data_IF_238864064662
#
_entry.id   IF_238864064662
#
_cell.length_a   1.000
_cell.length_b   1.000
_cell.length_c   1.000
_cell.angle_alpha   90.00
_cell.angle_beta   90.00
_cell.angle_gamma   90.00
#
_symmetry.space_group_name_H-M   'P 1'
#
loop_
_entity.id
_entity.type
_entity.pdbx_description
1 polymer ?
#
# COMPACT_ATOMS: atom_id res chain seq x y z
N UNK A 1 70.62 25.99 38.77
CA UNK A 1 70.24 25.57 37.24
C UNK A 1 68.80 24.77 37.14
N UNK A 2 67.98 25.64 36.46
CA UNK A 2 66.42 26.26 36.32
C UNK A 2 65.99 24.60 35.72
N UNK A 3 65.00 24.12 36.39
CA UNK A 3 64.19 23.17 35.66
C UNK A 3 63.56 24.02 33.81
N UNK A 4 63.34 23.39 33.07
CA UNK A 4 62.10 23.86 31.94
C UNK A 4 60.62 23.16 32.42
N UNK A 5 60.02 23.42 32.08
CA UNK A 5 58.50 23.49 32.34
C UNK A 5 58.28 23.81 31.08
N UNK A 6 57.47 22.33 30.43
CA UNK A 6 57.05 22.14 28.90
C UNK A 6 55.54 22.80 29.16
N UNK A 7 54.81 23.91 28.82
CA UNK A 7 53.36 24.04 28.25
C UNK A 7 52.93 23.46 27.27
N UNK A 8 51.88 22.31 27.85
CA UNK A 8 50.74 21.60 27.30
C UNK A 8 50.51 22.55 26.76
N UNK A 9 50.16 22.82 24.93
CA UNK A 9 49.06 23.50 24.41
C UNK A 9 47.75 22.73 24.24
N UNK A 10 46.68 22.63 24.65
CA UNK A 10 45.64 21.94 24.47
C UNK A 10 44.75 22.56 23.08
N UNK A 11 45.05 22.40 22.35
CA UNK A 11 44.50 22.18 21.26
C UNK A 11 42.98 21.22 20.64
N UNK A 12 41.98 22.15 21.39
CA UNK A 12 40.15 21.27 21.31
C UNK A 12 40.05 21.48 20.33
N UNK A 13 40.42 20.37 19.41
CA UNK A 13 39.36 20.19 17.93
C UNK A 13 37.60 20.22 18.34
N UNK A 14 37.41 21.53 18.05
CA UNK A 14 36.00 21.97 17.70
C UNK A 14 35.24 20.63 16.35
N UNK A 15 34.92 20.25 16.26
CA UNK A 15 34.03 19.35 15.99
C UNK A 15 32.59 20.22 15.52
N UNK A 16 32.69 20.67 13.99
CA UNK A 16 32.22 21.38 13.30
C UNK A 16 30.33 21.06 13.58
N UNK A 17 29.76 21.37 14.43
CA UNK A 17 28.19 20.89 14.65
C UNK A 17 27.70 21.85 13.59
N UNK A 18 28.19 22.48 12.61
CA UNK A 18 27.46 23.25 11.44
C UNK A 18 26.91 22.86 10.30
N UNK A 19 26.92 21.45 10.33
CA UNK A 19 26.02 21.09 8.71
C UNK A 19 25.29 19.97 9.45
N UNK A 20 24.13 20.48 9.89
CA UNK A 20 22.61 19.69 10.19
C UNK A 20 21.72 20.69 9.90
N UNK A 21 21.82 21.62 8.67
CA UNK A 21 20.88 22.58 8.08
C UNK A 21 20.16 21.87 7.07
N UNK A 22 19.15 21.40 7.20
CA UNK A 22 18.21 21.07 6.08
C UNK A 22 18.53 20.52 4.54
N UNK A 23 19.01 19.20 5.00
CA UNK A 23 19.09 18.43 3.60
C UNK A 23 17.91 18.36 3.22
N UNK A 24 17.63 19.16 1.88
CA UNK A 24 15.67 19.13 1.47
C UNK A 24 15.42 17.81 1.23
N UNK A 25 14.82 16.88 1.40
CA UNK A 25 14.18 15.05 1.64
C UNK A 25 13.46 15.27 0.44
N UNK A 26 14.81 14.35 -0.72
CA UNK A 26 14.28 14.62 -1.78
C UNK A 26 12.90 13.08 -1.99
N UNK A 27 11.98 13.28 -3.12
CA UNK A 27 11.03 13.37 -3.53
C UNK A 27 11.10 12.38 -5.24
N UNK A 28 10.25 11.57 -5.15
CA UNK A 28 10.00 11.06 -6.92
C UNK A 28 8.30 10.90 -6.79
N UNK A 29 8.27 10.86 -8.12
CA UNK A 29 6.90 10.32 -8.49
C UNK A 29 7.05 9.30 -9.20
N UNK A 30 6.28 8.17 -9.10
CA UNK A 30 5.98 7.18 -10.30
C UNK A 30 5.23 7.84 -11.75
N UNK A 31 5.94 7.23 -12.68
CA UNK A 31 5.68 7.86 -13.89
C UNK A 31 5.07 6.84 -15.26
N UNK A 32 5.24 5.29 -14.75
CA UNK A 32 4.90 4.14 -15.33
C UNK A 32 3.34 4.00 -14.43
N UNK A 33 2.37 3.14 -15.06
CA UNK A 33 1.52 2.34 -14.39
C UNK A 33 1.60 2.13 -13.04
N UNK A 34 2.56 0.84 -12.88
CA UNK A 34 3.22 0.57 -11.83
C UNK A 34 4.55 0.57 -11.67
N UNK A 35 4.73 0.95 -10.72
CA UNK A 35 6.16 0.72 -9.65
C UNK A 35 6.30 -0.49 -9.13
N UNK A 36 7.34 -1.40 -9.78
CA UNK A 36 7.15 -2.33 -7.99
C UNK A 36 8.37 -2.07 -7.25
N UNK A 37 8.04 -2.12 -6.00
CA UNK A 37 8.62 -2.05 -4.88
C UNK A 37 9.19 -2.70 -4.58
N UNK A 38 10.63 -3.31 -4.67
CA UNK A 38 11.02 -4.53 -4.34
C UNK A 38 11.95 -4.68 -2.53
N UNK A 39 12.13 -5.64 -2.07
CA UNK A 39 12.63 -5.94 -1.05
C UNK A 39 14.16 -5.66 -0.98
N UNK A 40 15.08 -5.82 -1.96
CA UNK A 40 16.31 -5.43 -2.39
C UNK A 40 16.61 -5.07 -3.83
N UNK A 41 17.94 -3.78 -3.91
CA UNK A 41 17.67 -3.35 -4.98
C UNK A 41 18.13 -4.41 -6.19
N UNK A 42 17.53 -4.98 -6.67
CA UNK A 42 17.93 -5.95 -7.42
C UNK A 42 16.44 -6.59 -7.96
N UNK A 43 16.27 -6.95 -8.95
CA UNK A 43 14.99 -6.88 -10.14
C UNK A 43 14.73 -8.87 -10.03
N UNK A 44 15.90 -9.43 -9.21
CA UNK A 44 15.26 -10.80 -9.28
C UNK A 44 14.90 -10.77 -8.02
N UNK A 45 14.55 -10.22 -6.61
CA UNK A 45 14.18 -9.98 -6.05
C UNK A 45 12.68 -10.12 -5.17
N UNK A 46 12.19 -10.20 -4.25
CA UNK A 46 10.68 -10.27 -3.85
C UNK A 46 9.92 -8.66 -4.12
N UNK A 47 8.84 -8.75 -4.94
CA UNK A 47 8.17 -7.25 -4.86
C UNK A 47 7.25 -7.26 -3.57
N UNK A 48 7.52 -5.99 -2.60
CA UNK A 48 6.71 -6.14 -1.50
C UNK A 48 5.81 -5.65 -1.26
N UNK A 49 5.21 -4.21 -2.11
CA UNK A 49 4.58 -3.57 -3.00
C UNK A 49 4.48 -3.02 -4.30
N UNK A 50 3.64 -1.77 -4.61
CA UNK A 50 4.00 -1.15 -6.17
C UNK A 50 3.75 0.09 -5.26
N UNK A 51 4.14 1.19 -6.46
CA UNK A 51 4.34 2.26 -6.10
C UNK A 51 3.43 2.81 -7.78
N UNK A 52 2.20 3.35 -7.45
CA UNK A 52 1.43 3.78 -8.47
C UNK A 52 1.23 4.94 -9.11
N UNK A 53 1.18 5.14 -10.22
CA UNK A 53 1.26 6.66 -11.31
C UNK A 53 1.05 7.87 -10.59
N UNK A 54 1.54 8.64 -10.45
CA UNK A 54 1.18 9.57 -9.83
C UNK A 54 1.37 9.93 -8.61
N UNK A 55 1.77 8.93 -7.40
CA UNK A 55 2.18 8.81 -6.02
C UNK A 55 3.61 9.16 -6.02
N UNK A 56 3.46 10.46 -4.87
CA UNK A 56 4.99 10.58 -4.46
C UNK A 56 5.20 9.47 -3.19
N UNK A 57 6.77 9.90 -3.44
CA UNK A 57 7.66 8.64 -2.52
C UNK A 57 8.74 9.50 -2.20
N UNK A 58 9.06 9.67 -0.70
CA UNK A 58 10.11 10.17 -0.17
C UNK A 58 11.40 9.13 -0.51
N UNK A 59 12.77 9.77 -0.88
CA UNK A 59 14.16 9.24 -1.29
C UNK A 59 14.47 8.99 0.22
N UNK A 60 15.09 7.26 0.63
CA UNK A 60 16.03 7.42 1.96
C UNK A 60 17.06 7.30 1.29
N UNK A 61 17.61 7.06 0.42
CA UNK A 61 18.69 6.02 0.04
C UNK A 61 18.78 5.65 -1.62
N UNK A 62 19.70 5.96 -2.11
CA UNK A 62 20.32 5.49 -3.40
C UNK A 62 21.63 4.45 -3.45
N UNK A 63 21.15 3.59 -4.43
CA UNK A 63 22.31 2.48 -4.85
C UNK A 63 22.12 2.06 -6.19
N UNK A 64 23.28 2.55 -7.00
CA UNK A 64 23.38 2.94 -8.67
C UNK A 64 22.36 3.59 -8.88
N UNK A 65 21.42 2.43 -9.78
CA UNK A 65 20.09 2.99 -10.45
C UNK A 65 18.57 2.45 -9.73
N UNK A 66 18.79 2.37 -8.38
CA UNK A 66 17.86 2.08 -7.29
C UNK A 66 17.74 3.20 -6.28
N UNK A 67 16.47 3.43 -6.10
CA UNK A 67 16.27 4.07 -4.91
C UNK A 67 15.01 3.58 -3.58
N UNK A 68 15.73 3.39 -2.58
CA UNK A 68 15.34 3.06 -1.33
C UNK A 68 14.44 4.50 -0.93
N UNK A 69 12.62 4.29 -0.98
CA UNK A 69 12.02 4.90 -1.26
C UNK A 69 10.72 4.41 -0.14
N UNK A 70 10.88 5.64 0.87
CA UNK A 70 9.04 5.86 1.75
C UNK A 70 7.89 6.15 1.31
N UNK A 71 7.11 5.28 0.59
CA UNK A 71 5.32 5.77 -0.02
C UNK A 71 5.30 6.51 0.94
N UNK A 72 3.92 7.30 0.70
CA UNK A 72 2.75 8.46 1.78
C UNK A 72 2.41 7.93 2.81
N UNK A 73 2.21 6.18 2.41
CA UNK A 73 1.79 5.31 3.65
C UNK A 73 2.69 4.34 4.59
N UNK A 74 3.81 5.11 4.54
CA UNK A 74 5.41 5.30 5.13
C UNK A 74 5.98 3.47 4.91
N UNK A 75 6.06 2.92 3.89
CA UNK A 75 5.96 1.39 3.32
C UNK A 75 7.19 1.45 2.97
N UNK A 76 7.85 1.34 2.87
CA UNK A 76 9.39 1.14 2.72
C UNK A 76 9.16 0.12 1.27
N UNK A 77 10.48 0.87 0.03
CA UNK A 77 11.16 -0.22 -1.19
C UNK A 77 11.76 -0.04 -1.65
N UNK A 78 12.49 -0.41 -2.19
CA UNK A 78 13.19 0.35 -3.64
C UNK A 78 12.59 -0.26 -4.77
N UNK A 79 12.82 0.79 -5.64
CA UNK A 79 12.66 0.95 -6.90
C UNK A 79 13.61 1.60 -7.83
N UNK A 80 13.41 0.80 -9.19
CA UNK A 80 14.31 1.33 -10.01
C UNK A 80 13.86 2.78 -10.55
N UNK A 81 15.16 3.46 -11.02
CA UNK A 81 14.86 5.25 -11.35
C UNK A 81 14.36 5.22 -13.05
N UNK A 82 13.95 4.30 -13.94
CA UNK A 82 13.45 4.05 -14.62
C UNK A 82 12.05 4.24 -14.35
N UNK A 83 11.38 3.60 -13.39
CA UNK A 83 9.74 4.25 -13.19
C UNK A 83 9.27 5.18 -12.44
N UNK A 84 10.61 6.18 -12.11
CA UNK A 84 10.03 7.22 -11.26
C UNK A 84 10.86 8.85 -11.90
N UNK A 85 10.45 9.89 -11.64
CA UNK A 85 11.36 11.38 -11.97
C UNK A 85 11.17 12.21 -10.49
N UNK A 86 12.20 13.10 -10.48
CA UNK A 86 12.23 13.65 -9.00
C UNK A 86 11.70 14.94 -9.04
N UNK A 87 10.82 15.15 -8.09
CA UNK A 87 9.62 16.10 -7.64
C UNK A 87 10.37 17.45 -7.47
N UNK A 88 10.22 18.50 -8.33
CA UNK A 88 10.56 19.80 -8.16
C UNK A 88 9.77 19.99 -6.79
N UNK A 89 10.78 20.99 -6.24
CA UNK A 89 10.38 21.89 -5.00
C UNK A 89 9.34 22.60 -5.39
N UNK A 90 8.42 23.14 -4.43
CA UNK A 90 8.37 22.94 -3.10
C UNK A 90 7.37 21.69 -3.46
N UNK A 91 7.28 20.41 -2.75
CA UNK A 91 6.77 19.14 -2.89
C UNK A 91 4.94 19.68 -1.85
N UNK A 92 4.26 19.23 -2.45
CA UNK A 92 3.18 19.08 -1.76
C UNK A 92 3.00 18.71 -0.75
N UNK A 93 2.47 18.99 0.93
CA UNK A 93 2.21 17.78 1.75
C UNK A 93 1.90 16.35 1.33
N UNK A 94 2.61 15.78 1.48
CA UNK A 94 2.67 14.18 1.52
C UNK A 94 1.26 14.03 2.35
N UNK A 95 -0.06 13.76 1.30
CA UNK A 95 -1.34 13.23 2.74
C UNK A 95 -1.07 11.49 2.98
N UNK A 96 -1.61 11.94 4.29
CA UNK A 96 -1.57 10.40 5.33
C UNK A 96 -1.23 8.96 4.11
N UNK A 97 -2.19 8.97 2.80
CA UNK A 97 -1.59 8.41 1.88
C UNK A 97 -2.33 8.94 0.56
N UNK A 98 -1.49 8.42 -0.29
CA UNK A 98 -2.03 8.91 -1.94
C UNK A 98 -3.53 8.63 -2.08
N UNK A 99 -4.05 7.93 -1.21
CA UNK A 99 -5.49 8.22 -1.69
C UNK A 99 -6.44 8.88 -1.22
N UNK A 100 -5.59 9.87 -0.07
CA UNK A 100 -6.37 10.86 0.01
C UNK A 100 -5.76 12.13 -0.54
N UNK A 101 -5.36 12.26 -1.83
CA UNK A 101 -4.59 13.37 -2.29
C UNK A 101 -5.88 13.58 -3.61
N UNK A 102 -6.12 15.13 -3.80
CA UNK A 102 -7.04 16.03 -4.26
C UNK A 102 -6.99 15.45 -5.97
N UNK A 103 -6.04 15.34 -6.30
CA UNK A 103 -6.26 14.96 -7.85
C UNK A 103 -7.17 13.54 -8.47
N UNK A 104 -7.75 13.54 -9.49
CA UNK A 104 -8.57 12.34 -9.66
C UNK A 104 -8.04 11.12 -9.58
N UNK A 105 -8.56 10.09 -8.97
CA UNK A 105 -8.63 8.90 -9.03
C UNK A 105 -8.41 8.08 -9.75
N UNK A 106 -7.81 6.96 -9.93
CA UNK A 106 -8.33 6.07 -11.35
C UNK A 106 -8.98 5.23 -11.11
N UNK A 107 -10.17 4.67 -11.31
CA UNK A 107 -11.05 3.73 -11.24
C UNK A 107 -10.83 2.49 -12.28
N UNK A 108 -9.80 2.72 -12.98
CA UNK A 108 -9.00 1.94 -14.07
C UNK A 108 -9.39 3.13 -15.59
N UNK A 109 -8.53 4.16 -15.58
CA UNK A 109 -9.12 4.96 -16.73
C UNK A 109 -7.48 4.66 -17.60
N UNK A 110 -8.10 5.45 -18.89
CA UNK A 110 -6.74 5.87 -19.95
C UNK A 110 -6.80 6.98 -19.87
N UNK A 111 -5.53 7.77 -19.79
CA UNK A 111 -5.10 9.09 -19.71
C UNK A 111 -4.29 9.24 -20.99
N UNK A 112 -4.30 10.25 -21.95
CA UNK A 112 -3.47 10.98 -23.17
C UNK A 112 -2.41 12.25 -22.43
N UNK A 113 -1.57 12.33 -22.44
CA UNK A 113 -0.15 13.20 -21.84
C UNK A 113 -0.24 14.14 -22.92
N UNK A 114 0.44 15.40 -23.24
CA UNK A 114 0.91 16.12 -23.95
C UNK A 114 1.45 16.15 -24.85
N UNK A 115 1.88 14.78 -25.32
CA UNK A 115 3.01 13.92 -26.40
C UNK A 115 2.01 13.22 -27.17
N UNK A 116 0.63 12.99 -26.94
CA UNK A 116 -0.69 12.28 -27.47
C UNK A 116 -0.16 10.57 -27.14
N UNK A 117 1.04 10.28 -26.25
CA UNK A 117 0.96 8.91 -25.37
C UNK A 117 0.38 8.62 -25.05
N UNK A 118 -0.93 7.90 -25.34
CA UNK A 118 -1.96 6.97 -24.16
C UNK A 118 -1.29 5.81 -23.33
N UNK A 119 -1.62 6.14 -21.66
CA UNK A 119 -1.43 4.99 -20.70
C UNK A 119 -2.82 4.46 -19.78
N UNK A 120 -3.07 3.02 -19.55
CA UNK A 120 -3.97 2.96 -19.16
C UNK A 120 -3.56 2.87 -17.35
N UNK A 121 -4.17 3.28 -16.63
CA UNK A 121 -4.14 3.65 -15.17
C UNK A 121 -4.87 2.65 -14.40
N UNK A 122 -4.26 1.64 -13.42
CA UNK A 122 -5.35 0.74 -12.68
C UNK A 122 -5.97 1.95 -11.65
N UNK A 123 -6.61 0.59 -11.05
CA UNK A 123 -7.45 1.65 -9.38
C UNK A 123 -5.83 2.23 -8.66
N UNK A 124 -6.14 3.34 -8.29
CA UNK A 124 -5.86 3.66 -6.95
C UNK A 124 -4.47 4.77 -7.83
N UNK A 125 -4.30 4.85 -9.24
CA UNK A 125 -3.68 5.56 -9.43
C UNK A 125 -4.21 6.89 -9.73
N UNK A 126 -3.15 7.69 -10.07
CA UNK A 126 -3.69 9.26 -9.77
C UNK A 126 -3.44 10.07 -11.79
N UNK A 127 -4.13 10.73 -12.04
CA UNK A 127 -4.27 11.70 -12.84
C UNK A 127 -3.72 12.94 -12.48
N UNK A 128 -2.28 13.12 -13.25
CA UNK A 128 -1.52 14.07 -13.24
C UNK A 128 -1.36 15.39 -14.42
N UNK A 129 -0.68 16.39 -13.75
CA UNK A 129 -0.90 17.61 -14.96
C UNK A 129 -0.05 17.30 -15.78
N UNK A 130 -1.33 17.75 -16.95
CA UNK A 130 -0.73 17.64 -18.55
C UNK A 130 -1.31 16.42 -19.13
N UNK A 131 -2.27 15.40 -18.21
CA UNK A 131 -3.15 14.22 -18.66
C UNK A 131 -4.56 14.49 -18.62
N UNK A 132 -4.88 14.22 -20.12
CA UNK A 132 -6.47 13.87 -20.22
C UNK A 132 -6.68 12.77 -20.24
N UNK A 133 -7.87 12.52 -19.31
CA UNK A 133 -8.55 11.54 -19.29
C UNK A 133 -9.40 11.12 -20.47
N UNK A 134 -9.17 10.07 -21.09
CA UNK A 134 -9.64 9.66 -22.79
C UNK A 134 -10.52 8.24 -22.68
N UNK A 135 -10.31 7.67 -21.85
CA UNK A 135 -11.53 6.70 -20.99
C UNK A 135 -11.53 6.08 -19.85
N UNK A 136 -12.37 5.63 -19.11
CA UNK A 136 -12.62 4.82 -18.08
C UNK A 136 -12.91 5.99 -17.24
N UNK A 137 -12.72 5.75 -15.93
CA UNK A 137 -13.44 6.63 -14.49
C UNK A 137 -11.96 7.58 -14.35
N UNK A 138 -12.10 8.26 -13.33
CA UNK A 138 -11.12 8.78 -12.43
C UNK A 138 -12.01 9.71 -11.89
N UNK A 139 -12.18 9.96 -10.69
CA UNK A 139 -12.66 10.56 -9.63
C UNK A 139 -11.49 11.80 -8.17
N UNK A 140 -12.12 13.13 -8.33
CA UNK A 140 -11.50 13.89 -7.87
C UNK A 140 -12.13 13.57 -6.41
N UNK A 141 -11.14 13.97 -5.45
CA UNK A 141 -11.41 13.24 -4.15
C UNK A 141 -12.83 13.44 -3.23
N UNK A 142 -13.58 14.87 -3.49
CA UNK A 142 -14.76 15.34 -3.34
C UNK A 142 -15.89 14.37 -3.83
N UNK A 143 -15.95 14.10 -5.14
CA UNK A 143 -16.79 13.06 -5.60
C UNK A 143 -16.37 11.59 -5.32
N UNK A 144 -15.08 11.25 -5.20
CA UNK A 144 -14.99 9.82 -4.43
C UNK A 144 -15.71 9.99 -2.98
N UNK A 145 -15.38 10.41 -1.86
CA UNK A 145 -15.98 10.37 -0.73
C UNK A 145 -17.35 10.35 -0.67
N UNK A 146 -18.27 11.21 -1.64
CA UNK A 146 -19.62 11.31 -1.82
C UNK A 146 -19.88 9.79 -2.19
N UNK A 147 -19.25 8.73 -3.36
CA UNK A 147 -19.28 7.86 -4.25
C UNK A 147 -19.01 6.37 -3.31
N UNK A 148 -18.01 6.92 -2.58
CA UNK A 148 -17.21 5.53 -2.05
C UNK A 148 -17.79 6.09 -0.09
N UNK A 149 -18.32 5.78 0.40
CA UNK A 149 -18.48 6.01 1.70
C UNK A 149 -17.95 5.04 2.94
N UNK A 150 -16.85 5.54 3.77
CA UNK A 150 -16.39 4.38 4.83
C UNK A 150 -17.47 3.56 5.64
N UNK A 151 -18.56 2.88 4.59
CA UNK A 151 -19.49 2.11 4.79
C UNK A 151 -19.31 0.26 4.99
N UNK A 152 -19.02 -0.72 5.69
CA UNK A 152 -19.31 -2.11 5.48
C UNK A 152 -19.36 -2.02 4.48
N UNK A 153 -21.00 -2.50 3.93
CA UNK A 153 -21.36 -2.84 2.43
C UNK A 153 -20.81 -2.13 1.30
N UNK A 154 -20.44 -0.95 1.42
CA UNK A 154 -19.54 -0.10 0.39
C UNK A 154 -18.23 -0.74 0.40
N UNK A 155 -17.84 -1.13 1.11
CA UNK A 155 -16.08 -1.18 0.89
C UNK A 155 -16.04 -2.74 0.75
N UNK A 156 -16.92 -3.71 0.88
CA UNK A 156 -17.14 -5.38 0.53
C UNK A 156 -17.85 -5.26 -1.43
N UNK A 157 -18.34 -4.45 -1.46
CA UNK A 157 -18.89 -4.24 -2.70
C UNK A 157 -17.83 -3.85 -3.77
N UNK A 158 -17.18 -2.95 -3.13
CA UNK A 158 -15.58 -2.33 -4.06
C UNK A 158 -14.49 -3.39 -4.57
N UNK A 159 -14.56 -4.31 -3.29
CA UNK A 159 -13.59 -5.59 -2.82
C UNK A 159 -13.97 -6.71 -4.12
N UNK A 160 -15.06 -6.89 -4.23
CA UNK A 160 -15.43 -7.83 -5.01
C UNK A 160 -15.75 -7.06 -6.65
N UNK A 161 -16.49 -5.74 -6.71
CA UNK A 161 -16.40 -5.54 -8.10
C UNK A 161 -15.47 -5.00 -8.87
N UNK A 162 -14.41 -4.43 -8.32
CA UNK A 162 -12.88 -3.90 -8.65
C UNK A 162 -12.07 -4.69 -8.66
N UNK A 163 -11.89 -6.58 -7.96
CA UNK A 163 -11.07 -6.93 -7.52
C UNK A 163 -11.55 -8.78 -8.44
N UNK A 164 -12.57 -8.43 -8.92
CA UNK A 164 -13.20 -10.04 -9.75
C UNK A 164 -12.23 -10.21 -10.66
N UNK A 165 -12.09 -11.57 -10.96
CA UNK A 165 -11.04 -12.08 -12.06
C UNK A 165 -9.84 -11.48 -12.01
N UNK A 166 -9.32 -11.32 -10.83
CA UNK A 166 -7.61 -10.64 -10.59
C UNK A 166 -6.86 -12.07 -10.17
N UNK A 167 -5.88 -12.02 -10.88
CA UNK A 167 -4.90 -13.10 -10.25
C UNK A 167 -3.86 -12.77 -9.09
N UNK A 168 -3.86 -13.61 -8.54
CA UNK A 168 -2.87 -13.83 -7.63
C UNK A 168 -1.45 -13.05 -7.66
N UNK A 169 -0.81 -12.20 -7.51
CA UNK A 169 0.60 -11.24 -7.33
C UNK A 169 0.80 -11.59 -6.18
N UNK A 170 1.70 -11.70 -5.64
CA UNK A 170 2.60 -11.29 -4.28
C UNK A 170 3.22 -9.80 -4.32
N UNK A 171 2.59 -9.22 -3.40
CA UNK A 171 3.24 -7.59 -3.40
C UNK A 171 2.52 -6.94 -4.22
N UNK A 172 1.24 -6.95 -4.66
CA UNK A 172 0.42 -6.72 -5.61
C UNK A 172 -0.91 -5.70 -5.01
N UNK A 173 -1.55 -4.76 -5.72
CA UNK A 173 -2.20 -4.09 -4.81
C UNK A 173 -2.85 -3.55 -5.98
N UNK A 174 -3.33 -3.51 -6.99
CA UNK A 174 -4.34 -3.31 -8.08
C UNK A 174 -5.06 -4.40 -8.69
N UNK A 175 -6.24 -4.52 -9.31
CA UNK A 175 -6.76 -5.25 -10.22
C UNK A 175 -6.14 -5.94 -11.12
N UNK A 176 -5.15 -5.44 -11.69
CA UNK A 176 -4.19 -5.87 -12.20
C UNK A 176 -3.06 -6.96 -11.54
N UNK A 177 -3.03 -7.44 -10.69
CA UNK A 177 -1.75 -8.59 -9.90
C UNK A 177 -2.38 -7.88 -8.77
N UNK A 178 -2.76 -8.79 -7.51
CA UNK A 178 -2.88 -8.19 -6.13
C UNK A 178 -2.87 -9.52 -5.00
N UNK A 179 -2.32 -9.47 -4.31
CA UNK A 179 -2.38 -10.16 -2.90
C UNK A 179 -3.24 -9.70 -1.83
N UNK A 180 -3.56 -11.14 -0.64
CA UNK A 180 -4.71 -10.26 0.29
C UNK A 180 -4.53 -9.50 0.66
N UNK A 181 -3.59 -8.77 1.02
CA UNK A 181 -3.71 -7.50 1.95
C UNK A 181 -2.94 -6.48 0.99
N UNK A 182 -2.95 -6.56 -0.22
CA UNK A 182 -3.33 -5.81 -1.01
C UNK A 182 -4.77 -5.25 -1.62
N UNK A 183 -5.72 -6.59 -1.49
CA UNK A 183 -6.88 -6.40 -1.68
C UNK A 183 -7.67 -5.56 -0.56
N UNK A 184 -6.98 -5.84 0.61
CA UNK A 184 -7.55 -5.17 1.75
C UNK A 184 -7.62 -3.22 1.98
N UNK A 185 -5.85 -3.41 1.38
CA UNK A 185 -5.95 -1.94 1.72
C UNK A 185 -6.07 -1.12 0.55
N UNK A 186 -6.16 -1.78 -0.14
CA UNK A 186 -6.57 -0.92 -1.63
C UNK A 186 -8.34 -0.73 -1.52
N UNK A 187 -9.23 -1.90 -1.22
CA UNK A 187 -10.48 -1.61 -0.64
C UNK A 187 -10.74 -0.51 0.04
N UNK A 188 -10.17 -0.70 1.45
CA UNK A 188 -10.39 0.36 2.59
C UNK A 188 -10.12 1.72 1.96
N UNK A 189 -8.67 1.78 1.48
CA UNK A 189 -8.14 3.30 1.13
C UNK A 189 -9.48 4.30 -0.14
N UNK A 190 -9.52 2.92 -0.97
CA UNK A 190 -10.85 3.88 -1.78
C UNK A 190 -11.78 4.38 -1.18
N UNK A 191 -12.53 4.16 0.23
CA UNK A 191 -13.24 4.54 1.15
C UNK A 191 -13.23 5.39 2.13
N UNK A 192 -11.42 5.54 1.90
CA UNK A 192 -10.61 6.58 2.43
C UNK A 192 -10.59 6.25 4.43
N UNK A 193 -10.77 4.80 4.39
CA UNK A 193 -9.94 4.02 5.14
C UNK A 193 -8.61 3.61 5.74
N UNK A 194 -7.72 4.29 6.41
CA UNK A 194 -6.38 3.96 6.30
C UNK A 194 -5.88 2.59 7.29
N UNK A 195 -5.72 1.81 6.24
CA UNK A 195 -5.24 0.35 7.11
C UNK A 195 -3.79 -0.04 6.21
N UNK A 196 -2.94 -0.62 7.06
CA UNK A 196 -1.48 -0.94 6.82
C UNK A 196 -1.58 -1.90 5.45
N UNK A 197 -0.50 -1.40 4.94
CA UNK A 197 0.11 -2.49 3.19
C UNK A 197 0.06 -4.51 4.10
N UNK A 198 0.61 -4.64 4.84
CA UNK A 198 0.90 -6.01 5.59
C UNK A 198 -0.03 -6.93 6.33
N UNK A 199 -0.47 -7.98 5.67
CA UNK A 199 -1.64 -9.11 6.86
C UNK A 199 -1.33 -8.82 8.36
N UNK A 200 0.30 -9.04 8.44
CA UNK A 200 0.42 -8.83 9.85
C UNK A 200 0.20 -7.41 10.52
N UNK A 201 0.40 -6.79 9.78
CA UNK A 201 0.49 -5.26 9.82
C UNK A 201 -1.48 -4.84 10.33
N UNK A 202 -1.85 -4.96 9.47
CA UNK A 202 -3.69 -5.28 10.02
C UNK A 202 -3.83 -6.10 10.84
N UNK A 203 -3.53 -6.98 11.00
CA UNK A 203 -3.48 -7.85 12.08
C UNK A 203 -3.81 -7.53 13.51
N UNK A 204 -2.97 -5.95 13.48
CA UNK A 204 -2.54 -5.09 14.65
C UNK A 204 -3.46 -4.08 14.99
N UNK A 205 -4.59 -3.61 13.43
CA UNK A 205 -5.22 -2.84 13.98
C UNK A 205 -7.05 -3.02 14.07
N UNK A 206 -7.82 -2.28 14.79
CA UNK A 206 -8.97 -2.26 14.79
C UNK A 206 -9.17 -2.32 16.21
N UNK A 207 -10.57 -3.21 16.32
CA UNK A 207 -11.14 -3.75 17.36
C UNK A 207 -11.42 -5.46 17.48
N UNK A 208 -11.08 -6.41 18.46
CA UNK A 208 -10.76 -7.65 18.65
C UNK A 208 -12.31 -8.19 18.07
N UNK A 209 -12.52 -9.29 17.12
CA UNK A 209 -13.63 -9.90 17.20
C UNK A 209 -13.78 -10.89 17.85
N UNK A 210 -14.26 -11.67 18.92
CA UNK A 210 -13.66 -12.62 19.64
C UNK A 210 -13.72 -14.34 19.08
N UNK A 211 -15.13 -14.21 18.00
CA UNK A 211 -15.49 -15.32 17.14
C UNK A 211 -15.83 -15.08 15.77
N UNK A 212 -15.96 -16.02 15.51
CA UNK A 212 -16.53 -16.41 13.70
C UNK A 212 -17.74 -15.50 13.76
N UNK A 213 -19.04 -15.76 14.80
CA UNK A 213 -19.97 -15.97 14.44
C UNK A 213 -20.69 -14.30 14.75
N UNK A 214 -19.68 -13.86 15.53
CA UNK A 214 -19.52 -12.00 15.84
C UNK A 214 -19.09 -11.05 14.43
N UNK A 215 -18.76 -11.88 13.23
CA UNK A 215 -17.93 -11.57 12.28
C UNK A 215 -19.45 -10.46 11.25
N UNK A 216 -18.61 -9.29 10.97
CA UNK A 216 -19.93 -8.84 9.85
C UNK A 216 -19.24 -8.07 8.93
N UNK A 217 -19.45 -7.58 7.97
CA UNK A 217 -19.58 -7.27 6.65
C UNK A 217 -18.15 -6.50 6.56
N UNK A 218 -17.23 -6.23 6.01
CA UNK A 218 -16.00 -5.49 5.97
C UNK A 218 -14.98 -5.94 7.27
N UNK A 219 -15.64 -6.50 8.37
CA UNK A 219 -14.40 -7.35 9.41
C UNK A 219 -13.22 -8.28 8.69
N UNK A 220 -12.17 -8.39 8.91
CA UNK A 220 -10.95 -8.56 8.58
C UNK A 220 -10.77 -10.39 9.06
N UNK A 221 -10.70 -11.18 8.66
CA UNK A 221 -10.27 -12.55 9.06
C UNK A 221 -8.63 -12.70 8.52
N UNK A 222 -8.22 -13.24 9.90
CA UNK A 222 -6.46 -13.57 10.08
C UNK A 222 -6.64 -15.03 9.92
N UNK A 223 -5.82 -15.35 9.23
CA UNK A 223 -4.53 -17.12 9.21
C UNK A 223 -3.34 -16.92 9.25
N UNK A 224 -3.20 -18.19 9.82
CA UNK A 224 -2.08 -18.50 9.76
C UNK A 224 -1.39 -19.99 9.53
N UNK A 225 -0.43 -20.67 8.67
CA UNK A 225 -0.40 -21.76 8.38
C UNK A 225 0.88 -21.97 9.60
N UNK A 226 1.65 -20.91 9.63
CA UNK A 226 2.79 -20.90 11.16
C UNK A 226 2.15 -21.70 12.46
N UNK A 227 2.69 -22.73 13.20
CA UNK A 227 2.64 -23.08 14.43
C UNK A 227 2.55 -22.13 15.64
N UNK A 228 3.43 -20.59 15.50
CA UNK A 228 3.69 -19.73 16.16
C UNK A 228 3.00 -18.57 16.17
N UNK A 229 1.79 -18.67 15.08
CA UNK A 229 0.91 -17.32 14.55
C UNK A 229 0.74 -16.39 14.10
N UNK A 230 2.26 -16.54 13.27
CA UNK A 230 2.68 -15.33 12.05
C UNK A 230 1.30 -15.27 11.14
N UNK A 231 0.69 -14.13 11.32
CA UNK A 231 0.04 -14.03 9.86
C UNK A 231 0.27 -14.01 8.73
N UNK A 232 -0.42 -14.95 7.55
CA UNK A 232 -0.06 -15.10 6.07
C UNK A 232 -0.97 -14.96 5.53
N UNK A 233 -2.04 -14.84 5.72
CA UNK A 233 -3.03 -14.41 5.21
C UNK A 233 -4.61 -14.00 5.55
N UNK A 234 -4.91 -13.13 4.80
CA UNK A 234 -6.28 -12.38 5.38
C UNK A 234 -7.33 -12.32 4.46
N UNK A 235 -8.35 -11.53 5.15
CA UNK A 235 -9.89 -11.55 3.88
C UNK A 235 -10.66 -10.91 4.31
N UNK A 236 -11.87 -10.08 3.74
CA UNK A 236 -12.52 -9.37 4.00
C UNK A 236 -13.90 -10.26 4.31
N UNK A 237 -14.60 -10.33 5.47
CA UNK A 237 -15.67 -10.58 5.44
C UNK A 237 -16.77 -10.36 4.95
N UNK A 238 -18.07 -11.24 4.37
CA UNK A 238 -19.07 -10.29 3.37
C UNK A 238 -20.48 -10.41 4.76
N UNK A 239 -20.17 -11.11 5.40
CA UNK A 239 -21.08 -11.74 6.61
C UNK A 239 -21.71 -12.71 6.70
N UNK A 240 -21.83 -13.40 7.82
CA UNK A 240 -22.13 -14.53 7.80
C UNK A 240 -20.81 -15.15 7.82
N UNK A 241 -20.96 -16.71 7.15
CA UNK A 241 -19.85 -17.36 6.58
C UNK A 241 -19.43 -17.32 5.69
N UNK A 242 -19.61 -16.13 4.79
CA UNK A 242 -18.52 -15.77 3.79
C UNK A 242 -18.11 -14.66 3.75
N UNK A 243 -16.48 -14.55 2.72
CA UNK A 243 -15.78 -13.65 2.76
C UNK A 243 -14.93 -13.72 0.89
N UNK A 244 -14.21 -12.16 0.98
CA UNK A 244 -13.70 -12.28 -0.09
C UNK A 244 -12.08 -11.78 -0.01
N UNK A 245 -11.55 -12.59 -0.54
CA UNK A 245 -9.94 -12.28 -1.05
C UNK A 245 -9.60 -12.95 -2.01
N UNK A 246 -8.04 -12.44 -2.54
CA UNK A 246 -7.35 -13.05 -3.20
C UNK A 246 -5.93 -13.99 -2.31
N UNK A 247 -6.26 -15.13 -3.17
CA UNK A 247 -5.67 -16.68 -2.35
C UNK A 247 -4.88 -17.20 -3.04
N UNK A 248 -3.50 -17.35 -3.05
CA UNK A 248 -2.57 -18.04 -3.96
C UNK A 248 -3.26 -19.82 -4.32
N UNK A 249 -3.63 -20.30 -2.73
CA UNK A 249 -4.40 -21.43 -3.24
C UNK A 249 -5.66 -21.32 -4.27
N UNK A 250 -5.99 -20.14 -4.58
CA UNK A 250 -7.64 -20.51 -5.29
C UNK A 250 -7.03 -19.44 -6.91
N UNK A 251 -5.96 -19.43 -6.83
CA UNK A 251 -5.23 -18.48 -8.05
C UNK A 251 -5.25 -17.27 -8.22
N UNK A 252 -6.08 -16.47 -6.96
CA UNK A 252 -6.37 -15.19 -6.98
C UNK A 252 -7.36 -14.44 -6.33
N UNK A 253 -8.59 -14.29 -7.04
CA UNK A 253 -9.93 -13.53 -6.50
C UNK A 253 -10.67 -15.04 -6.18
N UNK A 254 -10.99 -14.61 -4.93
CA UNK A 254 -12.10 -15.92 -4.70
C UNK A 254 -13.45 -14.99 -3.57
N UNK A 255 -15.02 -15.71 -3.78
CA UNK A 255 -15.83 -15.53 -2.39
C UNK A 255 -15.48 -17.40 -2.23
N UNK A 256 -15.37 -17.67 -1.22
CA UNK A 256 -15.51 -18.30 -0.15
C UNK A 256 -16.75 -18.41 1.08
N UNK A 257 -17.14 -19.35 0.96
CA UNK A 257 -18.02 -19.85 2.08
C UNK A 257 -17.32 -20.73 3.33
N UNK A 258 -17.01 -20.22 4.64
CA UNK A 258 -16.49 -20.77 5.14
C UNK A 258 -17.34 -22.32 6.03
N UNK A 259 -18.36 -22.05 5.56
CA UNK A 259 -19.51 -23.44 6.05
C UNK A 259 -19.24 -24.56 4.71
N UNK A 260 -18.27 -24.05 3.71
CA UNK A 260 -18.16 -25.62 3.03
C UNK A 260 -17.46 -26.26 3.13
N UNK A 261 -17.80 -27.99 2.48
CA UNK A 261 -16.70 -29.18 3.00
C UNK A 261 -16.16 -29.55 1.86
N UNK A 262 -15.52 -28.30 1.10
CA UNK A 262 -13.93 -28.35 -0.04
C UNK A 262 -12.72 -28.71 0.91
N UNK A 263 -11.78 -29.20 0.55
CA UNK A 263 -10.71 -29.08 1.44
C UNK A 263 -10.13 -27.86 1.56
N UNK A 264 -9.72 -27.07 0.62
CA UNK A 264 -9.69 -25.70 0.82
C UNK A 264 -10.47 -24.64 1.53
N UNK A 265 -11.41 -24.63 1.73
CA UNK A 265 -12.08 -24.11 2.67
C UNK A 265 -12.15 -24.82 4.04
N UNK A 266 -11.61 -25.87 4.30
CA UNK A 266 -11.58 -26.75 5.67
C UNK A 266 -10.07 -26.51 5.70
N UNK A 267 -9.14 -26.28 5.42
CA UNK A 267 -7.65 -25.67 5.60
C UNK A 267 -7.76 -24.45 5.96
N UNK A 268 -8.64 -23.34 5.58
CA UNK A 268 -8.92 -22.01 5.90
C UNK A 268 -9.34 -22.16 7.29
N UNK A 269 -10.50 -22.64 7.23
CA UNK A 269 -11.45 -22.50 8.48
C UNK A 269 -10.03 -22.52 10.06
N UNK A 270 -9.12 -24.21 9.26
CA UNK A 270 -8.25 -24.62 10.29
C UNK A 270 -7.20 -23.66 10.87
N UNK A 271 -6.64 -23.03 10.07
CA UNK A 271 -6.09 -22.05 10.22
C UNK A 271 -6.78 -20.48 10.26
N UNK A 272 -7.83 -20.28 10.77
CA UNK A 272 -8.03 -19.20 11.37
C UNK A 272 -7.50 -18.79 12.81
N UNK A 273 -7.28 -17.75 13.16
CA UNK A 273 -6.94 -17.31 14.28
C UNK A 273 -7.58 -16.11 15.27
N UNK A 274 -8.35 -15.19 14.42
CA UNK A 274 -8.97 -13.90 14.94
C UNK A 274 -9.40 -13.22 14.23
N UNK A 275 -10.36 -12.17 14.18
CA UNK A 275 -10.88 -11.23 13.25
C UNK A 275 -10.39 -9.59 13.78
N UNK A 276 -10.78 -8.67 13.37
CA UNK A 276 -10.42 -7.67 13.42
C UNK A 276 -11.95 -6.93 13.26
N UNK A 277 -11.73 -5.56 13.85
CA UNK A 277 -13.47 -4.96 13.09
C UNK A 277 -12.53 -3.13 12.61
N UNK A 278 -12.39 -2.43 11.45
CA UNK A 278 -11.46 -1.72 11.10
C UNK A 278 -12.39 -0.24 11.54
N UNK A 279 -13.80 -0.59 10.85
CA UNK A 279 -14.84 0.06 10.99
C UNK A 279 -15.54 0.35 12.42
N UNK A 280 -14.91 1.73 13.01
CA UNK A 280 -16.38 1.78 14.31
C UNK A 280 -17.54 1.86 14.06
N UNK A 281 -18.22 0.94 15.10
CA UNK A 281 -19.55 1.41 14.94
C UNK A 281 -19.82 2.45 15.54
N UNK A 282 -20.68 3.44 14.32
CA UNK A 282 -21.48 4.36 14.45
C UNK A 282 -22.74 4.20 15.51
#
# INVERSE_FOLDING_TARGET
MPSKTSRATSDARQVDQGRLAGALSEHVTAIAAIAPMLCEPDVKTTQVSQLLHGHIAMVMERKGLWLHIKSADGYPGWVHQGYVVTVPEPVPPLAETSWNDPRPLSLGCTVRDEHNATRKLPLGALVTVGQERVGGLAMPLAERRESFPAKADSITASAMTFFEGTSYEWGGVTPWGCDCSGLVSSSFHLHGVNVPRDAWMQASTGAPVDSMSELRPADLLFFSDEPEGKITHVAISLGGTRVVHLALGRGGYAVDDLAAEDEYTKLLVKRYRFGRRILETA
#
